data_IF_606923927721
#
_entry.id   IF_606923927721
#
_cell.length_a   1.000
_cell.length_b   1.000
_cell.length_c   1.000
_cell.angle_alpha   90.00
_cell.angle_beta   90.00
_cell.angle_gamma   90.00
#
_symmetry.space_group_name_H-M   'P 1'
#
loop_
_entity.id
_entity.type
_entity.pdbx_description
1 polymer ?
#
# COMPACT_ATOMS: atom_id res chain seq x y z
N UNK A 1 24.27 2.00 -12.59
CA UNK A 1 23.99 1.64 -10.77
C UNK A 1 23.48 0.38 -10.41
N UNK A 2 24.45 -0.67 -9.77
CA UNK A 2 23.62 -1.47 -9.19
C UNK A 2 22.39 -2.01 -8.59
N UNK A 3 21.19 -2.56 -9.08
CA UNK A 3 20.19 -2.68 -9.20
C UNK A 3 20.00 -3.58 -7.70
N UNK A 4 19.25 -2.82 -7.20
CA UNK A 4 19.10 -3.04 -5.16
C UNK A 4 17.33 -3.33 -5.00
N UNK A 5 16.97 -4.09 -4.63
CA UNK A 5 15.64 -4.51 -4.08
C UNK A 5 15.39 -3.49 -2.20
N UNK A 6 14.18 -2.69 -2.93
CA UNK A 6 14.42 -1.13 -2.21
C UNK A 6 12.65 -1.29 -1.38
N UNK A 7 12.88 -1.48 -0.44
CA UNK A 7 11.76 -1.47 0.85
C UNK A 7 11.60 -0.27 0.73
N UNK A 8 10.03 0.26 1.23
CA UNK A 8 9.49 1.83 1.53
C UNK A 8 8.53 1.30 2.66
N UNK A 9 8.48 1.72 3.48
CA UNK A 9 6.87 1.90 4.62
C UNK A 9 6.61 3.25 5.04
N UNK A 10 5.47 3.32 4.46
CA UNK A 10 4.82 4.73 4.15
C UNK A 10 3.80 4.33 5.16
N UNK A 11 3.58 5.43 6.49
CA UNK A 11 2.81 5.09 7.27
C UNK A 11 1.65 5.80 7.22
N UNK A 12 0.56 5.64 7.53
CA UNK A 12 -0.73 6.65 7.49
C UNK A 12 -0.63 8.07 7.87
N UNK A 13 0.20 8.75 8.51
CA UNK A 13 0.40 10.03 9.19
C UNK A 13 1.06 10.47 7.56
N UNK A 14 1.62 9.65 6.86
CA UNK A 14 2.46 10.27 5.80
C UNK A 14 1.46 10.73 4.55
N UNK A 15 0.25 10.60 4.83
CA UNK A 15 -0.67 10.30 4.32
C UNK A 15 -2.27 11.34 4.29
N UNK A 16 -1.91 11.40 5.78
CA UNK A 16 -3.31 12.18 5.74
C UNK A 16 -3.28 13.63 5.10
N UNK A 17 -4.58 13.64 5.00
CA UNK A 17 -5.07 15.43 4.53
C UNK A 17 -5.69 15.76 5.94
N UNK A 18 -6.03 17.13 6.17
CA UNK A 18 -6.84 17.71 6.86
C UNK A 18 -7.49 17.32 7.65
N UNK A 19 -8.18 16.56 7.26
CA UNK A 19 -9.31 16.16 7.87
C UNK A 19 -9.43 14.28 7.94
N UNK A 20 -8.20 13.87 7.91
CA UNK A 20 -7.98 13.07 8.71
C UNK A 20 -7.70 11.63 7.43
N UNK A 21 -8.41 11.94 6.16
CA UNK A 21 -8.69 11.05 5.41
C UNK A 21 -7.13 11.20 4.43
N UNK A 22 -6.91 10.70 3.38
CA UNK A 22 -6.05 10.54 2.44
C UNK A 22 -5.91 11.62 1.45
N UNK A 23 -4.67 12.30 1.17
CA UNK A 23 -4.10 13.57 0.60
C UNK A 23 -3.75 12.83 -0.66
N UNK A 24 -4.71 12.92 -1.75
CA UNK A 24 -4.23 12.67 -2.68
C UNK A 24 -2.55 12.84 -3.46
N UNK A 25 -2.46 14.55 -3.13
CA UNK A 25 -1.31 14.83 -3.70
C UNK A 25 -0.05 14.39 -2.88
N UNK A 26 -0.54 13.98 -1.86
CA UNK A 26 0.83 13.06 -1.16
C UNK A 26 1.16 11.75 -1.43
N UNK A 27 -0.09 10.94 -1.58
CA UNK A 27 0.18 9.80 -2.33
C UNK A 27 1.35 10.15 -3.63
N UNK A 28 0.42 10.90 -4.29
CA UNK A 28 1.05 11.62 -5.95
C UNK A 28 2.48 11.31 -5.61
N UNK A 29 3.08 12.48 -4.74
CA UNK A 29 4.74 12.44 -4.40
C UNK A 29 4.97 11.59 -4.43
N UNK A 30 4.51 10.28 -3.34
CA UNK A 30 5.31 9.30 -3.47
C UNK A 30 5.27 8.01 -4.54
N UNK A 31 4.40 8.41 -5.15
CA UNK A 31 4.22 6.91 -6.43
C UNK A 31 5.41 7.75 -6.80
N UNK A 32 5.45 9.12 -7.34
CA UNK A 32 6.48 9.92 -8.47
C UNK A 32 8.02 9.32 -7.89
N UNK A 33 8.36 9.73 -6.45
CA UNK A 33 9.15 8.91 -5.82
C UNK A 33 9.32 7.21 -6.06
N UNK A 34 8.30 6.70 -5.91
CA UNK A 34 8.57 5.27 -5.98
C UNK A 34 8.66 4.38 -7.73
N UNK A 35 8.41 5.62 -8.56
CA UNK A 35 8.17 4.80 -9.88
C UNK A 35 9.55 5.71 -10.42
N UNK A 36 10.37 6.41 -9.75
CA UNK A 36 11.81 7.07 -10.02
C UNK A 36 12.31 5.80 -10.34
N UNK A 37 12.72 5.10 -8.37
CA UNK A 37 13.45 4.28 -8.51
C UNK A 37 13.46 3.06 -9.58
N UNK A 38 11.93 2.54 -9.46
CA UNK A 38 11.56 1.73 -10.36
C UNK A 38 12.34 1.89 -12.00
N UNK A 39 11.81 2.89 -12.77
CA UNK A 39 12.47 3.48 -13.65
C UNK A 39 14.22 3.40 -13.60
N UNK A 40 14.99 3.45 -12.65
CA UNK A 40 16.22 3.50 -12.42
C UNK A 40 16.91 1.82 -12.50
N UNK A 41 15.89 0.99 -12.90
CA UNK A 41 15.86 -0.33 -12.11
C UNK A 41 15.94 -1.16 -11.62
N UNK A 42 15.73 -0.59 -10.11
CA UNK A 42 15.67 -1.12 -8.73
C UNK A 42 14.58 -2.03 -8.72
N UNK A 43 14.39 -2.99 -8.15
CA UNK A 43 12.91 -3.77 -7.58
C UNK A 43 12.71 -2.92 -6.13
N UNK A 44 11.13 -2.54 -6.12
CA UNK A 44 10.44 -1.87 -5.18
C UNK A 44 9.24 -2.51 -4.45
N UNK A 45 9.33 -2.39 -3.49
CA UNK A 45 8.44 -3.08 -2.54
C UNK A 45 7.92 -1.90 -1.80
N UNK A 46 6.47 -1.51 -1.86
CA UNK A 46 5.75 -0.51 -0.52
C UNK A 46 5.13 -1.60 0.19
N UNK A 47 5.02 -0.95 1.41
CA UNK A 47 4.74 -1.60 2.64
C UNK A 47 3.56 -0.33 3.37
N UNK A 48 2.12 0.20 3.16
CA UNK A 48 1.62 1.01 3.38
C UNK A 48 0.83 0.85 4.31
N UNK A 49 0.31 1.77 5.31
CA UNK A 49 -0.75 2.17 5.55
C UNK A 49 -1.53 2.80 5.36
N UNK A 50 -2.94 3.30 5.93
CA UNK A 50 -3.87 4.12 5.56
C UNK A 50 -5.54 3.62 5.27
N UNK A 51 -5.64 2.56 5.76
CA UNK A 51 -6.68 1.54 4.59
C UNK A 51 -8.04 2.44 6.03
N UNK A 52 -8.13 2.28 7.07
CA UNK A 52 -8.93 2.86 7.94
C UNK A 52 -8.89 4.55 7.60
N UNK A 53 -8.51 5.06 7.07
CA UNK A 53 -8.35 6.80 6.63
C UNK A 53 -8.90 6.85 5.54
N UNK A 54 -8.26 6.01 4.43
CA UNK A 54 -9.43 5.79 3.21
C UNK A 54 -10.71 5.56 2.73
N UNK A 55 -10.91 4.91 4.01
CA UNK A 55 -12.36 4.40 4.19
C UNK A 55 -13.32 4.74 5.07
N UNK A 56 -13.37 5.11 6.25
CA UNK A 56 -13.72 5.84 7.25
C UNK A 56 -15.32 6.77 6.40
N UNK A 57 -14.61 7.87 6.43
CA UNK A 57 -15.93 8.75 5.41
C UNK A 57 -16.42 8.14 4.24
N UNK A 58 -16.31 7.20 3.02
CA UNK A 58 -17.07 6.11 2.78
C UNK A 58 -18.09 5.65 3.50
N UNK A 59 -17.95 4.63 5.04
CA UNK A 59 -19.29 4.27 5.62
C UNK A 59 -20.01 5.57 6.37
N UNK A 60 -19.34 6.65 5.91
CA UNK A 60 -20.18 7.44 6.85
C UNK A 60 -19.69 8.69 7.61
N UNK A 61 -18.69 7.81 8.21
CA UNK A 61 -18.34 8.38 9.60
C UNK A 61 -17.39 9.38 9.96
N UNK A 62 -18.00 10.79 10.70
CA UNK A 62 -17.34 11.94 10.31
C UNK A 62 -16.13 12.09 10.86
N UNK A 63 -15.77 10.83 11.60
CA UNK A 63 -14.24 11.28 11.85
C UNK A 63 -13.64 9.56 12.07
N UNK A 64 -12.19 9.68 12.04
CA UNK A 64 -11.89 7.98 12.21
C UNK A 64 -12.21 7.23 13.33
N UNK A 65 -13.32 6.07 13.29
CA UNK A 65 -13.69 5.69 14.44
C UNK A 65 -12.79 5.04 15.26
N UNK A 66 -13.01 4.83 16.59
CA UNK A 66 -12.22 4.53 17.79
C UNK A 66 -12.92 3.22 18.12
N UNK A 67 -13.64 2.41 17.79
CA UNK A 67 -13.68 1.32 18.23
C UNK A 67 -13.58 0.14 17.02
N UNK A 68 -13.25 -1.09 17.58
CA UNK A 68 -12.75 -1.93 16.76
C UNK A 68 -13.13 -2.59 15.62
N UNK A 69 -14.48 -2.70 15.48
CA UNK A 69 -15.59 -2.73 14.93
C UNK A 69 -15.30 -1.79 13.67
N UNK A 70 -15.39 -0.61 14.09
CA UNK A 70 -15.28 0.64 13.46
C UNK A 70 -14.48 0.77 12.36
N UNK A 71 -12.89 0.47 12.93
CA UNK A 71 -11.61 0.65 12.11
C UNK A 71 -11.76 -0.53 11.31
N UNK A 72 -11.94 -1.81 11.76
CA UNK A 72 -12.02 -3.00 10.94
C UNK A 72 -13.09 -2.68 9.83
N UNK A 73 -14.18 -2.26 9.59
CA UNK A 73 -15.17 -1.99 8.81
C UNK A 73 -14.42 -0.70 7.99
N UNK A 74 -14.15 -0.03 8.41
CA UNK A 74 -13.36 1.43 7.63
C UNK A 74 -11.97 0.61 6.91
N UNK A 75 -11.07 -0.04 7.44
CA UNK A 75 -10.07 -0.65 6.69
C UNK A 75 -10.43 -1.65 5.30
N UNK A 76 -11.73 -2.57 5.98
CA UNK A 76 -11.93 -3.27 4.89
C UNK A 76 -12.25 -2.29 3.27
N UNK A 77 -13.40 -1.57 3.42
CA UNK A 77 -13.30 -0.72 2.28
C UNK A 77 -12.43 0.36 1.95
N UNK A 78 -11.47 0.83 2.65
CA UNK A 78 -10.48 1.64 2.33
C UNK A 78 -9.16 0.42 1.65
N UNK A 79 -8.96 -0.06 2.25
CA UNK A 79 -7.97 -1.38 1.84
C UNK A 79 -8.26 -1.67 0.05
N UNK A 80 -9.46 -1.74 -0.27
CA UNK A 80 -9.28 -1.54 -1.69
C UNK A 80 -9.17 -0.19 -2.12
N UNK A 81 -9.90 1.17 -1.77
CA UNK A 81 -9.95 2.42 -2.38
C UNK A 81 -8.14 2.58 -2.57
N UNK A 82 -7.71 2.26 -1.34
CA UNK A 82 -6.28 2.48 -1.02
C UNK A 82 -5.51 1.65 -2.08
N UNK A 83 -5.68 0.68 -2.93
CA UNK A 83 -4.82 -0.08 -3.41
C UNK A 83 -5.48 0.57 -5.15
N UNK A 84 -6.69 1.02 -5.10
CA UNK A 84 -7.08 1.85 -6.50
C UNK A 84 -6.42 3.07 -7.00
N UNK A 85 -6.18 3.63 -6.01
CA UNK A 85 -5.64 4.92 -5.76
C UNK A 85 -4.17 4.72 -6.03
N UNK A 86 -2.96 3.90 -5.34
CA UNK A 86 -1.59 3.47 -6.50
C UNK A 86 -1.96 2.70 -7.68
N UNK A 87 -2.84 2.07 -7.93
CA UNK A 87 -2.65 1.49 -9.23
C UNK A 87 -2.67 2.42 -10.10
N UNK A 88 -3.80 3.74 -9.90
CA UNK A 88 -4.25 4.56 -11.13
C UNK A 88 -3.39 5.16 -11.10
N UNK A 89 -2.64 5.79 -9.93
CA UNK A 89 -1.52 6.70 -9.83
C UNK A 89 0.03 5.49 -10.45
N UNK A 90 0.18 4.73 -10.09
CA UNK A 90 1.29 4.17 -10.83
C UNK A 90 1.16 3.49 -12.39
N UNK A 91 -0.11 3.68 -12.69
CA UNK A 91 -0.21 3.56 -14.26
C UNK A 91 0.10 4.30 -15.15
N UNK A 92 0.19 5.93 -14.47
CA UNK A 92 0.51 7.28 -15.40
C UNK A 92 2.26 6.85 -15.42
N UNK A 93 2.74 6.02 -14.89
CA UNK A 93 4.40 5.65 -15.28
C UNK A 93 4.61 4.45 -15.81
N UNK A 94 3.57 3.89 -16.41
CA UNK A 94 3.40 2.53 -17.01
C UNK A 94 3.99 1.49 -16.14
N UNK A 95 3.42 1.62 -14.55
CA UNK A 95 3.57 0.61 -14.04
C UNK A 95 2.86 -0.27 -13.12
N UNK A 96 2.84 -1.38 -13.45
CA UNK A 96 2.11 -2.69 -13.08
C UNK A 96 1.69 -2.60 -11.17
N UNK A 97 1.07 -2.77 -10.96
CA UNK A 97 0.68 -2.92 -8.91
C UNK A 97 -0.03 -4.40 -9.13
N UNK A 98 0.78 -4.79 -7.78
CA UNK A 98 0.48 -5.99 -7.49
C UNK A 98 -0.05 -5.88 -5.68
N UNK A 99 -0.82 -6.53 -5.11
CA UNK A 99 -1.22 -6.50 -3.66
C UNK A 99 -0.98 -7.73 -2.95
N UNK A 100 -0.32 -8.14 -1.97
CA UNK A 100 0.18 -8.96 -0.99
C UNK A 100 -0.61 -8.78 0.13
N UNK A 101 -1.30 -9.32 0.59
CA UNK A 101 -2.00 -9.33 2.59
C UNK A 101 -1.42 -10.89 2.75
N UNK A 102 -0.47 -9.96 3.95
CA UNK A 102 0.15 -10.90 5.28
C UNK A 102 -0.15 -10.86 6.08
N UNK A 103 -0.30 -11.99 6.92
CA UNK A 103 -0.80 -12.33 7.95
C UNK A 103 0.45 -12.61 9.33
N UNK A 104 0.50 -12.76 10.51
CA UNK A 104 1.78 -13.42 11.16
C UNK A 104 1.89 -14.58 11.02
N UNK A 105 0.48 -15.44 10.25
CA UNK A 105 0.71 -16.98 10.24
C UNK A 105 1.96 -16.86 9.01
N UNK A 106 1.51 -15.77 8.00
CA UNK A 106 2.49 -15.93 6.22
C UNK A 106 3.96 -16.22 7.37
N UNK A 107 4.68 -15.53 8.19
CA UNK A 107 6.01 -15.61 8.58
C UNK A 107 6.01 -16.48 9.76
N UNK A 108 5.40 -17.22 10.30
CA UNK A 108 5.71 -18.43 11.50
C UNK A 108 5.57 -19.61 10.61
N UNK A 109 4.55 -19.97 9.63
CA UNK A 109 4.67 -21.20 9.11
C UNK A 109 5.12 -21.13 7.81
N UNK A 110 5.78 -22.05 7.88
CA UNK A 110 7.25 -22.39 6.72
C UNK A 110 6.46 -22.15 5.44
N UNK A 111 5.77 -23.02 5.02
CA UNK A 111 4.91 -23.32 3.52
C UNK A 111 4.06 -22.31 3.36
N UNK A 112 3.56 -21.48 4.35
CA UNK A 112 2.84 -19.75 3.99
C UNK A 112 3.95 -18.87 3.76
N UNK A 113 5.63 -19.19 4.23
CA UNK A 113 6.31 -17.69 4.58
C UNK A 113 6.78 -18.33 2.81
N UNK A 114 7.03 -20.01 2.15
CA UNK A 114 7.82 -20.10 1.01
C UNK A 114 6.87 -19.55 0.16
N UNK A 115 5.46 -19.81 0.15
CA UNK A 115 4.31 -19.08 -1.00
C UNK A 115 4.56 -17.93 -0.94
N UNK A 116 4.59 -17.33 0.12
CA UNK A 116 4.36 -15.37 -0.11
C UNK A 116 5.95 -15.06 -0.25
N UNK A 117 7.20 -15.86 -0.02
CA UNK A 117 8.41 -15.74 -0.98
C UNK A 117 8.70 -15.85 -2.20
N UNK A 118 8.13 -16.69 -2.60
CA UNK A 118 7.84 -17.25 -3.83
C UNK A 118 7.30 -16.16 -5.15
N UNK A 119 5.99 -15.82 -4.26
CA UNK A 119 4.78 -15.06 -5.36
C UNK A 119 6.11 -14.03 -5.40
N UNK A 120 5.88 -12.76 -4.33
CA UNK A 120 7.03 -11.81 -3.75
C UNK A 120 7.88 -11.50 -5.20
N UNK A 121 8.70 -12.89 -5.13
CA UNK A 121 9.84 -13.20 -6.23
C UNK A 121 9.81 -13.06 -7.73
N UNK A 122 8.52 -13.82 -7.87
CA UNK A 122 7.74 -13.80 -9.55
C UNK A 122 7.60 -12.35 -9.86
N UNK A 123 6.73 -11.76 -8.80
CA UNK A 123 6.08 -10.30 -9.28
C UNK A 123 7.46 -9.38 -9.31
N UNK A 124 8.50 -9.44 -8.92
CA UNK A 124 9.50 -8.80 -8.70
C UNK A 124 10.24 -8.80 -10.16
N UNK A 125 10.16 -9.78 -10.70
CA UNK A 125 11.06 -10.10 -11.86
C UNK A 125 10.31 -9.72 -13.06
N UNK A 126 9.28 -9.39 -13.12
CA UNK A 126 7.85 -8.93 -13.91
C UNK A 126 8.75 -7.03 -13.91
#
# INVERSE_FOLDING_TARGET
MKKQRVVVKIGSSSLADSHGGISTEQLSDHVAALARLKEEGHEVVLITSGAVAAGFSALGYPSRPVTIKGKQAAAAVGQSLLMQAYTEEFRKYGIVTAQLLLTRSDFSRKEQYSNAYATLGELLNR
#
